data_IF_185656255973
#
_entry.id   IF_185656255973
#
_cell.length_a   1.000
_cell.length_b   1.000
_cell.length_c   1.000
_cell.angle_alpha   90.00
_cell.angle_beta   90.00
_cell.angle_gamma   90.00
#
_symmetry.space_group_name_H-M   'P 1'
#
loop_
_entity.id
_entity.type
_entity.pdbx_description
1 polymer ?
#
# COMPACT_ATOMS: atom_id res chain seq x y z
N UNK A 1 30.35 57.19 -23.28
CA UNK A 1 31.17 56.05 -22.90
C UNK A 1 31.63 55.50 -21.66
N UNK A 2 30.53 54.63 -20.82
CA UNK A 2 30.84 54.41 -19.78
C UNK A 2 30.61 52.35 -19.76
N UNK A 3 31.70 51.75 -19.77
CA UNK A 3 32.26 50.16 -19.64
C UNK A 3 30.65 49.50 -19.25
N UNK A 4 30.36 48.25 -20.34
CA UNK A 4 29.46 47.24 -20.05
C UNK A 4 30.65 46.37 -19.24
N UNK A 5 29.65 46.28 -17.69
CA UNK A 5 30.59 45.10 -17.16
C UNK A 5 29.85 44.08 -17.68
N UNK A 6 30.36 43.59 -17.89
CA UNK A 6 30.09 41.99 -19.07
C UNK A 6 30.13 40.66 -17.72
N UNK A 7 29.88 39.98 -17.65
CA UNK A 7 29.86 38.42 -17.26
C UNK A 7 31.51 37.62 -16.46
N UNK A 8 30.81 37.27 -15.33
CA UNK A 8 30.95 35.85 -15.14
C UNK A 8 31.13 35.65 -13.74
N UNK A 9 30.08 35.20 -13.32
CA UNK A 9 29.58 34.73 -12.23
C UNK A 9 29.85 33.44 -12.23
N UNK A 10 31.01 33.13 -11.88
CA UNK A 10 31.48 31.54 -11.84
C UNK A 10 29.96 30.82 -10.96
N UNK A 11 28.90 30.19 -11.23
CA UNK A 11 28.30 29.32 -11.03
C UNK A 11 29.26 27.88 -10.60
N UNK A 12 30.19 28.30 -9.42
CA UNK A 12 31.03 26.76 -9.53
C UNK A 12 29.81 25.78 -9.09
N UNK A 13 29.36 24.84 -10.84
CA UNK A 13 28.84 23.56 -11.07
C UNK A 13 29.53 22.49 -9.37
N UNK A 14 28.62 22.83 -8.15
CA UNK A 14 28.84 22.16 -7.42
C UNK A 14 28.86 20.77 -7.33
N UNK A 15 29.52 20.18 -7.96
CA UNK A 15 29.57 18.63 -8.22
C UNK A 15 29.30 17.61 -7.38
N UNK A 16 29.80 18.31 -5.77
CA UNK A 16 29.12 18.13 -4.47
C UNK A 16 28.09 18.22 -4.30
N UNK A 17 27.32 19.36 -4.36
CA UNK A 17 25.57 19.21 -4.62
C UNK A 17 25.01 18.00 -5.60
N UNK A 18 25.58 18.17 -6.62
CA UNK A 18 24.48 17.21 -7.94
C UNK A 18 25.19 15.66 -7.30
N UNK A 19 26.49 15.57 -6.78
CA UNK A 19 26.23 14.11 -6.20
C UNK A 19 25.82 13.82 -4.86
N UNK A 20 25.77 14.46 -4.12
CA UNK A 20 25.14 14.40 -3.38
C UNK A 20 23.84 14.63 -2.90
N UNK A 21 22.95 14.76 -4.14
CA UNK A 21 21.48 14.98 -4.70
C UNK A 21 21.46 13.25 -5.26
N UNK A 22 22.16 13.13 -5.95
CA UNK A 22 22.09 11.79 -7.09
C UNK A 22 22.42 10.66 -6.20
N UNK A 23 23.46 10.71 -4.80
CA UNK A 23 23.66 9.84 -4.23
C UNK A 23 22.09 9.55 -3.08
N UNK A 24 21.62 10.68 -2.56
CA UNK A 24 20.39 10.54 -2.00
C UNK A 24 19.06 9.94 -2.73
N UNK A 25 19.19 10.36 -4.09
CA UNK A 25 17.90 9.46 -4.87
C UNK A 25 18.39 7.99 -5.12
N UNK A 26 19.97 7.60 -5.38
CA UNK A 26 19.67 6.27 -5.20
C UNK A 26 19.71 5.68 -4.00
N UNK A 27 19.60 6.04 -3.08
CA UNK A 27 19.45 5.25 -1.71
C UNK A 27 18.13 5.33 -1.56
N UNK A 28 17.28 6.06 -1.65
CA UNK A 28 16.09 6.21 -1.79
C UNK A 28 15.23 5.06 -2.76
N UNK A 29 15.86 4.86 -4.10
CA UNK A 29 15.39 3.86 -5.10
C UNK A 29 15.72 2.49 -4.45
N UNK A 30 16.85 2.30 -4.05
CA UNK A 30 17.66 1.12 -3.45
C UNK A 30 16.51 0.55 -2.31
N UNK A 31 16.07 1.36 -1.74
CA UNK A 31 15.53 1.21 -0.17
C UNK A 31 13.89 1.47 -0.34
N UNK A 32 13.50 1.81 -1.31
CA UNK A 32 12.13 1.90 -2.19
C UNK A 32 11.61 0.16 -2.96
N UNK A 33 13.21 -0.19 -3.84
CA UNK A 33 12.86 -1.36 -4.28
C UNK A 33 12.95 -2.95 -3.29
N UNK A 34 13.70 -2.63 -2.28
CA UNK A 34 13.57 -3.23 -1.51
C UNK A 34 12.63 -3.39 -0.61
N UNK A 35 12.02 -2.35 -0.41
CA UNK A 35 10.72 -2.44 0.56
C UNK A 35 9.67 -2.92 -0.41
N UNK A 36 9.23 -2.67 -1.51
CA UNK A 36 8.65 -3.56 -2.43
C UNK A 36 9.09 -5.10 -2.94
N UNK A 37 10.09 -5.49 -2.58
CA UNK A 37 10.51 -6.95 -2.25
C UNK A 37 10.20 -7.35 -1.27
N UNK A 38 10.21 -7.31 0.05
CA UNK A 38 9.81 -7.73 1.30
C UNK A 38 8.52 -7.66 1.11
N UNK A 39 8.08 -7.07 0.17
CA UNK A 39 6.41 -7.08 0.75
C UNK A 39 5.75 -8.07 -0.15
N UNK A 40 6.30 -8.78 -0.80
CA UNK A 40 6.22 -10.03 -1.66
C UNK A 40 6.67 -11.42 -0.94
N UNK A 41 7.54 -11.55 0.41
CA UNK A 41 7.57 -12.09 1.14
C UNK A 41 6.10 -12.22 1.97
N UNK A 42 5.87 -11.33 2.31
CA UNK A 42 4.33 -11.10 3.21
C UNK A 42 3.35 -11.91 2.65
N UNK A 43 3.26 -11.86 1.24
CA UNK A 43 1.98 -12.08 0.21
C UNK A 43 2.34 -13.65 0.35
N UNK A 44 3.84 -14.22 0.17
CA UNK A 44 3.88 -15.80 0.29
C UNK A 44 3.85 -16.45 1.67
N UNK A 45 4.12 -15.53 2.88
CA UNK A 45 3.90 -16.19 4.23
C UNK A 45 2.65 -16.21 4.56
N UNK A 46 1.98 -15.67 4.11
CA UNK A 46 0.54 -15.30 4.44
C UNK A 46 -0.16 -16.65 3.10
N UNK A 47 0.00 -16.96 2.11
CA UNK A 47 -0.32 -18.14 1.91
C UNK A 47 0.11 -19.06 2.42
N UNK A 48 1.33 -19.05 2.71
CA UNK A 48 1.95 -20.70 3.69
C UNK A 48 0.87 -20.46 4.77
N UNK A 49 0.31 -19.46 5.48
CA UNK A 49 -0.13 -19.29 6.76
C UNK A 49 -2.15 -19.89 6.67
N UNK A 50 -2.25 -19.45 5.45
CA UNK A 50 -3.65 -19.64 4.54
C UNK A 50 -3.30 -21.12 4.25
N UNK A 51 -3.02 -22.02 3.91
CA UNK A 51 -2.30 -23.21 3.54
C UNK A 51 -2.21 -23.85 4.37
N UNK A 52 -1.97 -24.08 5.56
CA UNK A 52 -1.70 -24.64 6.88
C UNK A 52 -2.89 -24.53 7.50
N UNK A 53 -3.74 -23.19 7.85
CA UNK A 53 -4.91 -23.10 8.46
C UNK A 53 -6.02 -23.93 8.18
N UNK A 54 -6.08 -23.74 6.73
CA UNK A 54 -7.22 -24.46 5.63
C UNK A 54 -7.18 -26.29 6.04
N UNK A 55 -5.61 -26.96 6.04
CA UNK A 55 -5.62 -28.17 6.37
C UNK A 55 -6.06 -28.36 8.02
N UNK A 56 -5.60 -27.33 8.73
CA UNK A 56 -6.03 -27.72 10.18
C UNK A 56 -7.83 -27.66 10.75
N UNK A 57 -8.39 -26.52 9.89
CA UNK A 57 -9.98 -26.57 9.92
C UNK A 57 -10.33 -27.69 9.26
N UNK A 58 -10.03 -28.49 7.82
CA UNK A 58 -10.50 -29.56 7.44
C UNK A 58 -10.28 -30.66 8.27
N UNK A 59 -9.30 -30.50 9.04
CA UNK A 59 -9.45 -31.71 9.73
C UNK A 59 -9.63 -31.92 11.25
N UNK A 60 -9.60 -30.50 11.76
CA UNK A 60 -10.63 -30.31 12.94
C UNK A 60 -11.81 -30.20 12.73
N UNK A 61 -12.55 -29.89 12.04
CA UNK A 61 -13.59 -29.16 11.53
C UNK A 61 -14.58 -30.81 10.52
N UNK A 62 -14.14 -30.88 9.81
CA UNK A 62 -14.73 -31.75 9.15
C UNK A 62 -14.60 -33.08 8.91
N UNK A 63 -13.26 -33.66 9.58
CA UNK A 63 -13.44 -35.08 10.08
C UNK A 63 -13.83 -35.39 11.14
N UNK A 64 -14.06 -34.15 12.11
CA UNK A 64 -14.85 -34.15 13.34
C UNK A 64 -16.51 -34.37 12.88
N UNK A 65 -16.90 -33.68 12.74
CA UNK A 65 -18.06 -33.65 11.57
C UNK A 65 -19.06 -35.07 10.82
N UNK A 66 -17.68 -36.01 10.39
CA UNK A 66 -17.79 -37.10 9.76
C UNK A 66 -17.84 -38.41 10.88
N UNK A 67 -17.18 -38.43 12.19
CA UNK A 67 -17.36 -38.54 13.24
C UNK A 67 -19.30 -39.06 13.84
N UNK A 68 -19.55 -37.91 13.44
CA UNK A 68 -21.04 -37.74 14.30
C UNK A 68 -21.94 -38.05 13.07
N UNK A 69 -22.30 -39.46 12.53
CA UNK A 69 -23.46 -39.75 11.62
C UNK A 69 -24.60 -39.44 11.58
N UNK A 70 -24.53 -38.18 11.65
CA UNK A 70 -25.61 -36.87 11.55
C UNK A 70 -25.65 -35.71 10.73
N UNK A 71 -26.49 -35.75 10.04
CA UNK A 71 -26.63 -35.17 8.93
C UNK A 71 -26.61 -33.55 9.16
N UNK A 72 -27.50 -33.06 9.84
CA UNK A 72 -28.01 -31.88 10.50
C UNK A 72 -26.40 -31.00 11.09
N UNK A 73 -25.94 -31.85 11.65
CA UNK A 73 -24.11 -31.69 12.49
C UNK A 73 -22.97 -31.22 11.20
N UNK A 74 -23.35 -32.23 9.93
CA UNK A 74 -22.77 -31.86 8.96
C UNK A 74 -22.95 -30.81 8.18
N UNK A 75 -23.85 -30.59 8.00
CA UNK A 75 -24.31 -29.14 7.63
C UNK A 75 -24.15 -27.73 7.62
N UNK A 76 -24.48 -27.97 9.61
CA UNK A 76 -24.01 -26.83 10.17
C UNK A 76 -22.70 -26.56 10.07
N UNK A 77 -21.63 -27.43 10.34
CA UNK A 77 -19.96 -27.70 10.56
C UNK A 77 -19.64 -27.09 9.32
N UNK A 78 -20.68 -27.32 7.72
CA UNK A 78 -19.65 -26.76 6.59
C UNK A 78 -20.26 -25.52 6.11
N UNK A 79 -20.90 -24.91 6.81
CA UNK A 79 -21.75 -23.95 6.82
C UNK A 79 -20.70 -22.50 7.87
N UNK A 80 -20.30 -23.03 8.77
CA UNK A 80 -19.34 -22.30 9.94
C UNK A 80 -18.13 -22.78 9.41
N UNK A 81 -17.47 -23.50 8.79
CA UNK A 81 -16.27 -23.88 7.84
C UNK A 81 -16.38 -22.70 6.43
N UNK A 82 -17.29 -22.63 5.63
CA UNK A 82 -17.03 -21.55 4.98
C UNK A 82 -17.32 -20.61 5.22
N UNK A 83 -17.81 -19.87 6.54
CA UNK A 83 -18.41 -18.41 6.82
C UNK A 83 -16.69 -18.29 7.45
N UNK A 84 -16.14 -19.30 8.52
CA UNK A 84 -14.79 -18.76 8.33
C UNK A 84 -13.72 -18.55 8.06
N UNK A 85 -13.85 -19.20 6.68
CA UNK A 85 -12.68 -19.08 5.70
C UNK A 85 -12.83 -17.66 5.33
N UNK A 86 -14.58 -17.77 4.51
CA UNK A 86 -14.53 -16.21 3.56
C UNK A 86 -14.14 -15.35 4.90
N UNK A 87 -14.65 -15.17 5.80
CA UNK A 87 -14.14 -14.35 6.81
C UNK A 87 -13.24 -14.27 7.46
N UNK A 88 -12.32 -15.32 7.90
CA UNK A 88 -10.78 -14.90 8.56
C UNK A 88 -10.07 -14.77 7.56
N UNK A 89 -10.10 -15.79 6.81
CA UNK A 89 -9.16 -15.91 5.90
C UNK A 89 -8.92 -14.99 4.87
N UNK A 90 -9.99 -14.62 3.73
CA UNK A 90 -10.15 -14.56 2.73
C UNK A 90 -10.09 -12.75 2.87
N UNK A 91 -10.89 -12.02 3.73
CA UNK A 91 -11.02 -10.83 4.01
C UNK A 91 -9.52 -10.27 5.04
N UNK A 92 -8.73 -10.76 5.50
CA UNK A 92 -7.72 -10.61 6.14
C UNK A 92 -6.70 -10.33 5.22
N UNK A 93 -6.96 -11.83 4.36
CA UNK A 93 -5.63 -11.60 3.25
C UNK A 93 -5.86 -10.20 2.54
N UNK A 94 -7.23 -9.93 2.33
CA UNK A 94 -7.37 -8.93 0.82
C UNK A 94 -7.35 -7.36 1.27
N UNK A 95 -7.50 -7.35 2.76
CA UNK A 95 -7.47 -6.11 3.71
C UNK A 95 -5.64 -6.24 3.53
N UNK A 96 -5.16 -6.95 4.24
CA UNK A 96 -3.37 -6.87 4.20
C UNK A 96 -2.68 -6.20 2.88
N UNK A 97 -3.67 -7.27 1.70
CA UNK A 97 -2.75 -6.88 0.46
C UNK A 97 -3.25 -5.19 -0.10
N UNK A 98 -4.36 -5.17 0.37
CA UNK A 98 -5.15 -3.42 -0.15
C UNK A 98 -4.23 -2.62 0.54
N UNK A 99 -4.20 -2.77 1.81
CA UNK A 99 -3.18 -1.36 2.66
C UNK A 99 -1.87 -1.69 1.97
N UNK A 100 -1.45 -2.59 1.26
CA UNK A 100 0.28 -2.45 0.13
C UNK A 100 -0.02 -1.77 -0.73
N UNK A 101 -1.26 -1.92 -1.72
CA UNK A 101 -1.38 -1.42 -3.03
C UNK A 101 -1.30 0.15 -2.85
N UNK A 102 -1.68 0.20 -1.27
CA UNK A 102 -2.52 1.69 -1.10
C UNK A 102 -0.98 2.41 -0.48
N UNK A 103 0.04 1.68 0.06
CA UNK A 103 1.09 1.92 0.52
C UNK A 103 2.23 2.26 -0.77
N UNK A 104 2.53 1.76 -1.51
CA UNK A 104 2.92 1.94 -2.59
C UNK A 104 2.80 3.12 -3.42
N UNK A 105 1.31 2.64 -3.61
CA UNK A 105 0.43 4.55 -4.66
C UNK A 105 0.85 5.33 -3.65
N UNK A 106 0.41 5.93 -2.34
CA UNK A 106 1.05 7.06 -1.60
C UNK A 106 2.82 6.92 -1.55
N UNK A 107 3.59 6.16 -1.08
CA UNK A 107 5.11 6.41 -0.76
C UNK A 107 5.79 6.30 -2.13
N UNK A 108 5.30 5.45 -3.19
CA UNK A 108 6.16 5.76 -4.32
C UNK A 108 5.42 6.35 -5.66
N UNK A 109 4.41 6.50 -5.39
CA UNK A 109 3.33 7.51 -6.40
C UNK A 109 3.68 8.77 -6.45
N UNK A 110 3.48 9.05 -5.03
CA UNK A 110 3.25 10.77 -4.57
C UNK A 110 4.85 10.91 -4.33
N UNK A 111 5.45 10.49 -3.60
CA UNK A 111 7.10 10.23 -3.57
C UNK A 111 8.10 10.66 -4.73
N UNK A 112 7.54 10.05 -6.25
CA UNK A 112 8.26 10.57 -7.11
C UNK A 112 8.13 11.57 -7.89
N UNK A 113 6.51 11.77 -8.07
CA UNK A 113 5.39 12.64 -9.13
C UNK A 113 5.44 13.51 -8.95
N UNK A 114 5.26 13.61 -6.99
CA UNK A 114 4.13 15.26 -6.49
C UNK A 114 5.10 15.71 -5.79
N UNK A 115 5.92 17.01 -6.56
CA UNK A 115 6.55 17.97 -5.63
C UNK A 115 6.06 18.94 -4.56
N UNK A 116 4.42 18.10 -4.26
CA UNK A 116 3.70 19.47 -3.09
C UNK A 116 3.73 20.73 -3.29
N UNK A 117 3.84 21.43 -4.52
CA UNK A 117 3.46 22.84 -5.04
C UNK A 117 2.29 22.84 -5.92
N UNK A 118 1.33 22.00 -4.75
CA UNK A 118 -0.02 22.35 -5.44
C UNK A 118 -1.01 23.34 -4.83
N UNK A 119 -1.47 24.28 -5.06
CA UNK A 119 -2.67 25.08 -4.89
C UNK A 119 -4.25 24.37 -4.62
N UNK A 120 -4.76 24.15 -3.82
CA UNK A 120 -6.26 23.57 -4.18
C UNK A 120 -7.40 24.63 -4.91
N UNK A 121 -7.21 24.35 -5.63
CA UNK A 121 -8.51 24.73 -7.00
C UNK A 121 -10.11 24.95 -6.28
N UNK A 122 -10.03 26.11 -5.53
CA UNK A 122 -11.36 26.72 -5.02
C UNK A 122 -12.40 27.12 -6.04
N UNK A 123 -13.35 26.34 -7.17
CA UNK A 123 -13.82 27.09 -8.28
C UNK A 123 -15.35 28.12 -7.42
N UNK A 124 -14.88 29.42 -7.90
CA UNK A 124 -16.26 30.09 -7.45
C UNK A 124 -17.53 29.41 -8.00
N UNK A 125 -18.24 28.86 -6.85
CA UNK A 125 -19.59 28.02 -6.59
C UNK A 125 -20.58 29.46 -6.16
N UNK A 126 -21.51 29.56 -6.48
CA UNK A 126 -22.70 30.54 -5.79
C UNK A 126 -22.93 29.71 -5.14
N UNK A 127 -23.23 28.29 -4.53
CA UNK A 127 -23.24 27.32 -3.73
C UNK A 127 -23.09 27.84 -2.06
N UNK A 128 -21.43 28.23 -2.75
CA UNK A 128 -20.56 28.67 -1.23
C UNK A 128 -21.33 30.27 -0.43
N UNK A 129 -21.57 31.10 -1.51
CA UNK A 129 -22.01 32.24 -0.89
C UNK A 129 -23.71 32.44 -0.18
N UNK A 130 -24.50 30.89 -0.44
CA UNK A 130 -25.57 30.69 0.47
C UNK A 130 -24.72 30.15 2.14
N UNK A 131 -24.19 29.46 2.48
CA UNK A 131 -23.94 29.46 3.63
C UNK A 131 -23.16 30.47 4.46
N UNK A 132 -22.81 31.62 3.94
CA UNK A 132 -21.95 32.88 4.58
C UNK A 132 -22.69 33.89 5.15
N UNK A 133 -24.63 33.08 4.45
CA UNK A 133 -25.83 34.09 4.84
C UNK A 133 -26.55 33.64 5.81
N UNK A 134 -26.18 32.75 6.30
CA UNK A 134 -27.14 31.96 7.79
C UNK A 134 -26.02 32.04 9.07
#
# INVERSE_FOLDING_TARGET
MQPYDDSHGHEEFEFSEVFVHQLIHTIEFVLGAISNTASYLRLWALSLAHSELSSVFYDKVLLLAWGFNNIIILIIGITVFICATVGVLLVMETLSAFLHALRLHWVEFQNKFYEGAGYKFTPFSFALLGEDNE
#
